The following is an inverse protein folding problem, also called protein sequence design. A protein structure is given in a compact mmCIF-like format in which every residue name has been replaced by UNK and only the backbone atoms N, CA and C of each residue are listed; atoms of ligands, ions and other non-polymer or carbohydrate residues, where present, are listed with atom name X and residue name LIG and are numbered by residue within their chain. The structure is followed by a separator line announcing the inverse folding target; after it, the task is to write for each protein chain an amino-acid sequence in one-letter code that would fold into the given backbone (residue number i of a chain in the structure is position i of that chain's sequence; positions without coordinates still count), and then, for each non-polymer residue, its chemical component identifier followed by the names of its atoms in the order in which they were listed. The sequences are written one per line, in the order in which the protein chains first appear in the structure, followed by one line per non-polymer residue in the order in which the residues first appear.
data_IF_666789738134
#
_entry.id   IF_666789738134
#
_cell.length_a   1.000
_cell.length_b   1.000
_cell.length_c   1.000
_cell.angle_alpha   90.00
_cell.angle_beta   90.00
_cell.angle_gamma   90.00
#
_symmetry.space_group_name_H-M   'P 1'
#
loop_
_entity.id
_entity.type
_entity.pdbx_description
1 polymer ?
#
# COMPACT_ATOMS: atom_id res chain seq x y z
N UNK A 1 20.68 -37.87 11.65
CA UNK A 1 20.93 -37.04 10.80
C UNK A 1 21.64 -35.97 10.12
N UNK A 2 23.09 -35.33 9.85
CA UNK A 2 23.71 -34.74 10.06
C UNK A 2 23.37 -32.91 9.75
N UNK A 3 23.51 -32.35 10.56
CA UNK A 3 22.65 -30.89 10.45
C UNK A 3 23.51 -30.14 9.27
N UNK A 4 22.76 -30.08 8.17
CA UNK A 4 23.52 -28.70 6.76
C UNK A 4 23.35 -27.64 7.45
N UNK A 5 24.74 -27.29 6.58
CA UNK A 5 25.00 -25.84 7.51
C UNK A 5 24.66 -24.82 6.41
N UNK A 6 24.90 -23.68 6.28
CA UNK A 6 24.64 -22.82 5.49
C UNK A 6 25.62 -22.63 3.86
N UNK A 7 26.27 -23.33 4.22
CA UNK A 7 27.68 -23.75 2.63
C UNK A 7 26.71 -24.47 1.98
N UNK A 8 26.32 -25.57 2.49
CA UNK A 8 25.51 -26.38 1.43
C UNK A 8 24.45 -26.15 1.29
N UNK A 9 23.37 -25.34 1.74
CA UNK A 9 22.52 -24.63 1.77
C UNK A 9 22.59 -23.79 0.83
N UNK A 10 23.43 -23.04 0.49
CA UNK A 10 23.92 -22.20 -0.89
C UNK A 10 24.16 -22.96 -2.06
N UNK A 11 25.30 -23.68 -2.03
CA UNK A 11 25.35 -24.63 -2.98
C UNK A 11 23.98 -25.36 -3.38
N UNK A 12 23.37 -25.92 -3.00
CA UNK A 12 22.04 -26.36 -3.47
C UNK A 12 21.01 -25.27 -4.16
N UNK A 13 21.12 -24.53 -3.37
CA UNK A 13 20.18 -23.55 -4.03
C UNK A 13 20.62 -23.02 -4.96
N UNK A 14 21.93 -22.53 -5.60
CA UNK A 14 23.00 -22.33 -6.64
C UNK A 14 22.42 -23.73 -7.71
N UNK A 15 22.93 -24.97 -7.72
CA UNK A 15 22.92 -26.00 -8.09
C UNK A 15 21.16 -26.06 -8.82
N UNK A 16 20.02 -26.17 -8.27
CA UNK A 16 18.72 -25.72 -8.38
C UNK A 16 18.66 -24.93 -9.50
N UNK A 17 18.81 -23.16 -9.15
CA UNK A 17 19.00 -22.26 -10.30
C UNK A 17 19.78 -22.40 -11.64
N UNK A 18 20.87 -23.42 -11.57
CA UNK A 18 21.81 -24.00 -12.42
C UNK A 18 20.77 -24.84 -13.51
N UNK A 19 19.79 -25.70 -12.89
CA UNK A 19 19.03 -26.53 -13.39
C UNK A 19 18.35 -25.63 -14.34
N UNK A 20 17.19 -24.33 -13.53
CA UNK A 20 16.30 -23.51 -13.94
C UNK A 20 16.52 -22.44 -13.64
N UNK A 21 17.30 -21.93 -15.15
CA UNK A 21 17.36 -20.64 -14.78
C UNK A 21 16.73 -19.39 -14.71
N UNK A 22 15.50 -19.77 -14.82
CA UNK A 22 14.34 -18.78 -14.57
C UNK A 22 13.93 -18.29 -13.29
N UNK A 23 14.49 -19.58 -12.44
CA UNK A 23 14.25 -19.02 -10.81
C UNK A 23 16.01 -18.78 -10.29
N UNK A 24 15.68 -18.28 -8.84
CA UNK A 24 16.71 -16.88 -8.08
C UNK A 24 17.06 -17.65 -7.17
N UNK A 25 18.33 -17.79 -6.78
CA UNK A 25 19.32 -18.39 -5.21
C UNK A 25 18.28 -17.93 -4.22
N UNK A 26 18.30 -16.84 -3.94
CA UNK A 26 17.47 -16.30 -3.06
C UNK A 26 15.69 -16.89 -2.70
N UNK A 27 15.79 -17.30 -3.29
CA UNK A 27 14.18 -17.87 -3.70
C UNK A 27 14.43 -19.40 -2.73
N UNK A 28 15.60 -20.06 -2.59
CA UNK A 28 15.90 -21.04 -2.20
C UNK A 28 16.53 -20.89 -0.83
N UNK A 29 17.16 -20.32 -0.91
CA UNK A 29 18.11 -20.13 0.71
C UNK A 29 18.20 -19.10 0.62
N UNK A 30 18.17 -18.45 1.86
CA UNK A 30 18.66 -17.17 2.55
C UNK A 30 19.28 -17.40 3.55
N UNK A 31 20.74 -16.80 4.03
CA UNK A 31 21.24 -17.13 5.03
C UNK A 31 20.94 -16.31 6.23
N UNK A 32 20.67 -17.24 7.18
CA UNK A 32 19.62 -16.16 8.41
C UNK A 32 21.02 -15.05 8.82
N UNK A 33 20.35 -14.15 9.23
CA UNK A 33 21.38 -13.57 9.90
C UNK A 33 20.94 -13.10 11.37
N UNK A 34 21.88 -12.38 12.30
CA UNK A 34 21.82 -12.56 13.28
C UNK A 34 20.80 -12.03 14.10
N UNK A 35 20.12 -13.20 15.21
CA UNK A 35 18.91 -13.42 15.90
C UNK A 35 17.59 -13.78 14.92
N UNK A 36 17.33 -14.24 13.79
CA UNK A 36 16.89 -14.71 12.68
C UNK A 36 16.88 -15.51 11.74
N UNK A 37 16.09 -16.55 12.07
CA UNK A 37 16.21 -18.29 11.22
C UNK A 37 17.03 -17.96 9.93
N UNK A 38 17.46 -18.70 9.43
CA UNK A 38 17.67 -19.00 7.53
C UNK A 38 16.16 -18.99 7.29
N UNK A 39 16.06 -18.40 6.10
CA UNK A 39 14.62 -18.34 5.12
C UNK A 39 15.14 -18.89 3.74
N UNK A 40 13.75 -19.29 2.88
CA UNK A 40 13.77 -19.78 1.57
C UNK A 40 13.00 -20.96 1.56
N UNK A 41 12.59 -21.14 0.49
CA UNK A 41 12.30 -22.56 -0.10
C UNK A 41 12.54 -23.93 0.78
N UNK A 42 14.30 -23.98 0.14
CA UNK A 42 14.63 -25.23 0.44
C UNK A 42 14.83 -25.17 2.18
N UNK A 43 15.15 -24.38 2.65
CA UNK A 43 15.45 -24.07 4.27
C UNK A 43 14.32 -24.53 4.89
N UNK A 44 12.84 -24.31 4.37
CA UNK A 44 11.82 -24.34 5.47
C UNK A 44 11.51 -26.05 5.00
N UNK A 45 11.93 -26.26 3.51
CA UNK A 45 11.58 -27.75 3.44
C UNK A 45 11.87 -28.95 4.41
N UNK A 46 13.76 -28.41 4.59
CA UNK A 46 14.39 -29.46 5.10
C UNK A 46 13.86 -29.45 6.75
N UNK A 47 13.78 -28.32 6.91
CA UNK A 47 13.28 -27.66 8.43
C UNK A 47 11.73 -28.72 8.82
N UNK A 48 10.92 -28.71 7.63
CA UNK A 48 9.29 -29.16 7.74
C UNK A 48 9.81 -31.08 7.76
N UNK A 49 10.89 -31.03 7.12
CA UNK A 49 11.11 -32.86 6.53
C UNK A 49 11.55 -33.17 7.96
N UNK A 50 12.85 -32.74 7.99
CA UNK A 50 13.22 -33.05 9.90
C UNK A 50 12.43 -33.09 10.69
N UNK A 51 11.35 -32.30 10.89
CA UNK A 51 10.56 -32.21 11.93
C UNK A 51 9.81 -33.05 12.12
N UNK A 52 8.91 -33.70 10.38
CA UNK A 52 8.23 -34.82 10.72
C UNK A 52 9.24 -36.16 10.78
N UNK A 53 10.55 -36.38 10.78
CA UNK A 53 11.11 -37.33 10.84
C UNK A 53 11.64 -37.88 12.35
N UNK A 54 12.30 -36.32 13.25
CA UNK A 54 11.56 -36.18 14.85
C UNK A 54 10.46 -37.13 15.38
N UNK A 55 9.38 -36.43 14.63
CA UNK A 55 8.57 -37.49 15.41
C UNK A 55 8.32 -38.30 14.98
N UNK A 56 8.86 -39.33 14.49
CA UNK A 56 8.51 -40.51 14.38
C UNK A 56 10.01 -41.40 15.01
N UNK A 57 10.98 -40.69 15.53
CA UNK A 57 12.24 -40.92 16.39
C UNK A 57 12.89 -40.98 15.36
N UNK A 58 12.96 -41.19 14.72
CA UNK A 58 14.44 -41.19 13.13
C UNK A 58 15.47 -39.93 13.06
N UNK A 59 15.18 -38.68 13.83
CA UNK A 59 15.89 -37.58 14.77
C UNK A 59 15.88 -37.79 15.76
N UNK A 60 17.57 -37.21 16.35
CA UNK A 60 17.52 -37.00 17.97
C UNK A 60 18.34 -35.37 17.32
N UNK A 61 17.31 -34.24 18.50
CA UNK A 61 17.91 -33.09 18.78
C UNK A 61 19.09 -33.26 19.85
N UNK A 62 19.68 -32.96 19.92
CA UNK A 62 21.19 -32.31 21.15
C UNK A 62 20.25 -31.61 21.79
N UNK A 63 19.78 -31.48 22.94
CA UNK A 63 19.16 -31.11 23.76
C UNK A 63 20.38 -29.91 24.28
N UNK A 64 20.68 -28.60 24.14
CA UNK A 64 21.47 -27.92 24.34
C UNK A 64 20.54 -27.83 25.55
N UNK A 65 21.46 -27.79 27.24
CA UNK A 65 20.94 -27.48 28.28
C UNK A 65 21.51 -25.78 28.37
N UNK A 66 20.48 -24.61 29.10
CA UNK A 66 21.19 -23.49 29.12
C UNK A 66 21.41 -22.42 28.54
N UNK A 67 20.57 -21.43 28.20
CA UNK A 67 21.04 -19.94 27.94
C UNK A 67 19.14 -19.54 28.05
N UNK A 68 19.35 -19.07 29.50
CA UNK A 68 17.84 -18.66 29.95
C UNK A 68 18.81 -17.23 29.74
N UNK A 69 18.51 -16.23 28.61
CA UNK A 69 19.19 -14.90 28.36
C UNK A 69 18.10 -14.13 28.16
N UNK A 70 17.58 -13.25 28.63
CA UNK A 70 16.18 -12.24 28.50
C UNK A 70 16.60 -11.64 26.66
N UNK A 71 15.93 -11.69 25.96
CA UNK A 71 16.11 -11.38 24.40
C UNK A 71 16.08 -9.94 24.29
N UNK A 72 16.04 -8.96 25.42
CA UNK A 72 16.26 -7.56 25.09
C UNK A 72 17.43 -6.72 24.63
N UNK A 73 18.59 -7.53 25.38
CA UNK A 73 19.86 -6.33 25.46
C UNK A 73 21.01 -7.37 24.62
N UNK A 74 21.00 -6.86 23.73
CA UNK A 74 21.86 -7.32 22.75
C UNK A 74 21.94 -7.03 21.34
N UNK A 75 22.11 -5.33 21.70
CA UNK A 75 21.73 -4.86 20.50
C UNK A 75 23.29 -3.69 19.82
N UNK A 76 23.26 -3.98 18.73
CA UNK A 76 24.45 -3.11 18.23
C UNK A 76 25.44 -3.52 17.37
N UNK A 77 24.89 -3.09 16.28
CA UNK A 77 25.46 -3.04 14.69
C UNK A 77 26.09 -4.39 14.08
N UNK A 78 25.59 -5.15 13.04
CA UNK A 78 25.86 -6.08 12.31
C UNK A 78 25.40 -5.15 10.89
N UNK A 79 26.45 -5.12 9.99
CA UNK A 79 26.36 -4.33 9.11
C UNK A 79 25.62 -5.21 8.11
N UNK A 80 24.79 -4.43 7.48
CA UNK A 80 24.27 -4.83 6.18
C UNK A 80 24.78 -4.90 5.47
N UNK A 81 25.69 -6.33 4.81
CA UNK A 81 26.06 -6.09 3.70
C UNK A 81 25.30 -5.58 2.10
N UNK A 82 26.59 -5.03 1.28
CA UNK A 82 26.03 -4.82 -0.34
C UNK A 82 25.25 -5.87 -0.80
N UNK A 83 26.49 -6.80 -0.68
CA UNK A 83 25.80 -8.36 -1.30
C UNK A 83 24.33 -8.74 -0.47
N UNK A 84 24.09 -8.77 0.25
CA UNK A 84 22.84 -9.23 0.97
C UNK A 84 21.54 -7.91 0.23
N UNK A 85 21.89 -6.58 0.26
CA UNK A 85 21.18 -5.61 -0.41
C UNK A 85 20.36 -6.25 -2.05
N UNK A 86 21.26 -6.72 -2.75
CA UNK A 86 21.76 -7.26 -4.13
C UNK A 86 21.02 -8.52 -4.00
N UNK A 87 20.88 -9.47 -3.46
CA UNK A 87 19.33 -10.39 -3.23
C UNK A 87 19.00 -9.77 -2.92
N UNK A 88 18.41 -9.18 -1.70
CA UNK A 88 16.60 -8.68 -1.60
C UNK A 88 16.32 -7.77 -2.87
N UNK A 89 17.12 -7.24 -3.30
CA UNK A 89 16.60 -6.43 -4.56
C UNK A 89 16.24 -7.64 -5.75
N UNK A 90 17.13 -8.77 -5.77
CA UNK A 90 16.34 -9.41 -6.79
C UNK A 90 15.11 -10.22 -6.60
N UNK A 91 15.32 -10.15 -5.47
CA UNK A 91 13.86 -11.08 -5.12
C UNK A 91 12.48 -9.90 -5.15
N UNK A 92 12.14 -8.95 -5.00
CA UNK A 92 11.35 -8.08 -5.01
C UNK A 92 10.85 -7.49 -6.27
N UNK A 93 12.31 -7.76 -7.47
CA UNK A 93 12.33 -7.33 -8.58
C UNK A 93 11.71 -9.18 -9.35
N UNK A 94 11.79 -10.29 -8.96
CA UNK A 94 10.98 -11.61 -9.33
C UNK A 94 9.50 -11.02 -9.38
N UNK A 95 8.86 -12.40 -10.00
CA UNK A 95 7.57 -12.46 -10.50
C UNK A 95 7.11 -13.50 -9.31
N UNK A 96 8.24 -14.04 -8.32
CA UNK A 96 7.52 -15.68 -7.48
C UNK A 96 7.33 -15.29 -6.32
N UNK A 97 6.17 -14.78 -5.78
CA UNK A 97 5.84 -14.47 -4.83
C UNK A 97 4.81 -15.31 -3.55
N UNK A 98 5.65 -17.13 -3.58
CA UNK A 98 5.37 -18.24 -2.90
C UNK A 98 5.14 -17.47 -1.21
N UNK A 99 6.26 -16.57 -0.85
CA UNK A 99 6.73 -16.44 0.23
C UNK A 99 6.40 -14.55 0.59
N UNK A 100 4.72 -14.25 1.34
CA UNK A 100 4.28 -13.23 1.02
C UNK A 100 5.58 -12.54 2.49
N UNK A 101 5.46 -13.22 3.26
CA UNK A 101 6.77 -12.38 4.46
C UNK A 101 7.97 -11.81 4.16
N UNK A 102 9.01 -13.10 3.41
CA UNK A 102 9.94 -12.68 2.70
C UNK A 102 9.80 -11.68 1.81
N UNK A 103 9.02 -11.36 1.09
CA UNK A 103 8.85 -10.30 0.16
C UNK A 103 8.74 -8.95 0.55
N UNK A 104 7.78 -8.46 1.87
CA UNK A 104 7.92 -7.56 2.81
C UNK A 104 9.30 -7.21 3.65
N UNK A 105 9.98 -7.82 3.83
CA UNK A 105 10.90 -8.22 4.50
C UNK A 105 12.05 -7.58 3.61
N UNK A 106 12.11 -8.21 2.42
CA UNK A 106 12.82 -7.71 0.92
C UNK A 106 12.73 -6.23 1.02
N UNK A 107 11.37 -6.12 0.82
CA UNK A 107 10.93 -4.37 0.33
C UNK A 107 11.44 -3.87 1.45
N UNK A 108 11.74 -3.67 2.71
CA UNK A 108 12.07 -2.81 3.81
C UNK A 108 13.67 -2.80 3.76
N UNK A 109 14.09 -3.77 3.70
CA UNK A 109 15.55 -3.43 3.47
C UNK A 109 16.21 -2.84 2.54
N UNK A 110 15.32 -3.25 1.52
CA UNK A 110 16.30 -2.55 0.06
C UNK A 110 15.37 -0.73 0.01
N UNK A 111 14.74 -0.44 0.73
CA UNK A 111 13.93 0.95 1.17
C UNK A 111 14.79 1.78 0.82
N UNK A 112 16.18 1.94 1.31
CA UNK A 112 17.09 3.12 0.60
C UNK A 112 17.93 3.24 -0.78
N UNK A 113 18.00 2.03 -1.09
CA UNK A 113 18.62 2.22 -2.71
C UNK A 113 17.23 2.19 -3.28
N UNK A 114 15.80 1.62 -3.00
CA UNK A 114 15.09 2.04 -4.18
C UNK A 114 14.32 3.63 -3.80
N UNK A 115 14.67 4.17 -2.69
CA UNK A 115 14.62 5.73 -2.49
C UNK A 115 15.93 6.42 -3.69
N UNK A 116 16.78 5.60 -3.47
CA UNK A 116 17.98 6.48 -4.42
C UNK A 116 18.47 6.13 -5.54
N UNK A 117 17.45 5.26 -5.79
CA UNK A 117 16.88 4.90 -7.76
C UNK A 117 15.50 5.64 -7.73
N UNK A 118 14.96 6.32 -7.24
CA UNK A 118 13.77 7.37 -7.44
C UNK A 118 14.43 8.21 -7.51
N UNK A 119 15.25 8.71 -6.96
CA UNK A 119 15.77 10.07 -6.65
C UNK A 119 17.16 10.28 -8.27
N UNK A 120 17.07 9.39 -8.89
CA UNK A 120 17.91 9.39 -10.46
C UNK A 120 17.20 9.58 -11.00
N UNK A 121 17.67 9.84 -12.76
CA UNK A 121 16.48 9.82 -13.60
C UNK A 121 15.83 9.17 -13.94
N UNK A 122 15.62 8.24 -13.88
CA UNK A 122 14.49 6.79 -14.09
C UNK A 122 12.95 7.55 -13.64
N UNK A 123 12.12 7.34 -14.80
CA UNK A 123 10.88 7.39 -14.87
C UNK A 123 10.11 6.82 -13.60
N UNK A 124 9.01 7.67 -13.18
CA UNK A 124 7.99 7.01 -12.16
C UNK A 124 7.46 5.30 -13.24
N UNK A 125 7.49 5.57 -14.53
CA UNK A 125 7.12 4.22 -15.01
C UNK A 125 7.82 3.67 -15.11
N UNK A 126 9.15 3.74 -15.56
CA UNK A 126 10.20 2.64 -15.56
C UNK A 126 10.48 2.53 -13.94
N UNK A 127 10.17 2.82 -13.34
CA UNK A 127 10.27 2.05 -11.80
C UNK A 127 9.36 1.34 -11.46
N UNK A 128 8.43 1.38 -12.11
CA UNK A 128 6.81 0.61 -11.43
C UNK A 128 6.94 -0.68 -12.61
N UNK A 129 8.13 -0.42 -13.57
CA UNK A 129 8.46 -1.22 -14.48
C UNK A 129 9.19 -2.49 -13.92
N UNK A 130 9.98 -1.80 -13.41
CA UNK A 130 11.10 -2.24 -12.32
C UNK A 130 10.65 -3.30 -10.92
N UNK A 131 9.35 -2.61 -10.69
CA UNK A 131 9.03 -3.90 -9.52
C UNK A 131 7.43 -3.87 -9.84
N UNK A 132 7.01 -4.76 -10.65
CA UNK A 132 5.98 -5.50 -11.21
C UNK A 132 4.59 -5.25 -9.99
N UNK A 133 4.64 -5.74 -8.96
CA UNK A 133 4.18 -6.08 -7.86
C UNK A 133 3.41 -4.20 -7.74
N UNK A 134 4.03 -3.30 -7.94
CA UNK A 134 3.73 -2.14 -7.71
C UNK A 134 2.56 -1.98 -8.50
N UNK A 135 2.07 -2.75 -9.44
CA UNK A 135 0.76 -3.12 -10.39
C UNK A 135 -0.19 -3.63 -9.75
N UNK A 136 -0.17 -4.50 -8.82
CA UNK A 136 -1.15 -5.41 -8.27
C UNK A 136 -1.94 -4.98 -7.62
N UNK A 137 -2.83 -4.82 -7.07
CA UNK A 137 -3.87 -4.23 -6.43
C UNK A 137 -4.29 -4.28 -4.84
N UNK A 138 -3.35 -5.68 -4.39
CA UNK A 138 -3.47 -6.25 -2.88
C UNK A 138 -2.36 -5.73 -2.42
N UNK A 139 -1.06 -6.24 -3.52
CA UNK A 139 0.24 -6.00 -2.56
C UNK A 139 0.87 -4.31 -3.03
N UNK A 140 0.59 -4.28 -4.43
CA UNK A 140 0.75 -2.50 -4.94
C UNK A 140 0.52 -1.46 -3.82
N UNK A 141 -0.60 -1.22 -3.13
CA UNK A 141 -1.22 -0.39 -2.68
C UNK A 141 -0.05 -0.53 -0.78
N UNK A 142 -0.07 -1.63 -0.29
CA UNK A 142 0.64 -1.86 0.57
C UNK A 142 2.04 -1.45 1.10
N UNK A 143 2.68 -2.01 -0.11
CA UNK A 143 4.69 -1.54 -0.41
C UNK A 143 4.59 0.05 -0.39
N UNK A 144 3.61 0.16 -1.20
CA UNK A 144 3.55 2.25 -1.27
C UNK A 144 3.60 2.69 -0.16
N UNK A 145 2.16 2.12 0.91
CA UNK A 145 1.95 2.51 2.42
C UNK A 145 3.14 2.36 3.22
N UNK A 146 3.81 1.12 3.00
CA UNK A 146 4.86 0.96 3.55
C UNK A 146 5.98 1.68 3.64
N UNK A 147 6.47 2.22 2.76
CA UNK A 147 7.66 3.27 2.28
C UNK A 147 7.32 4.77 2.61
N UNK A 148 5.86 4.87 2.55
CA UNK A 148 5.17 6.36 2.63
C UNK A 148 5.39 6.66 4.39
N UNK A 149 5.35 5.40 5.15
CA UNK A 149 5.05 5.07 6.54
C UNK A 149 6.51 5.57 7.05
N UNK A 150 7.50 4.93 6.07
CA UNK A 150 8.95 4.57 6.74
C UNK A 150 9.78 6.53 6.39
N UNK A 151 9.04 6.82 5.00
CA UNK A 151 9.54 8.25 4.43
C UNK A 151 9.34 9.14 5.32
N UNK A 152 7.78 9.02 5.73
CA UNK A 152 6.99 10.50 6.36
C UNK A 152 6.10 9.92 7.48
N UNK A 153 6.79 9.51 8.57
CA UNK A 153 6.59 8.95 10.16
C UNK A 153 5.76 9.45 10.52
N UNK A 154 5.73 11.18 10.22
CA UNK A 154 4.96 11.82 11.14
C UNK A 154 4.00 12.44 10.60
N UNK A 155 3.61 11.51 9.42
CA UNK A 155 2.35 11.86 8.46
C UNK A 155 1.54 10.80 8.70
N UNK A 156 1.88 9.75 9.26
CA UNK A 156 0.77 8.49 9.66
C UNK A 156 -0.28 8.98 10.80
N UNK A 157 0.25 10.14 11.41
CA UNK A 157 -0.90 10.58 13.05
C UNK A 157 -1.95 11.79 12.25
N UNK A 158 -0.81 12.56 11.65
CA UNK A 158 -1.63 13.56 11.05
C UNK A 158 -2.24 14.02 9.64
N UNK A 159 -3.18 13.29 9.17
CA UNK A 159 -3.80 13.57 7.73
C UNK A 159 -4.07 14.94 7.61
N UNK A 160 -4.34 15.88 8.27
CA UNK A 160 -4.66 17.47 7.92
C UNK A 160 -3.07 18.22 7.83
N UNK A 161 -2.39 18.02 8.40
CA UNK A 161 -0.67 18.03 7.94
C UNK A 161 -0.20 17.45 6.74
N UNK A 162 -0.82 16.03 6.08
CA UNK A 162 -0.17 15.72 5.19
C UNK A 162 -1.14 15.80 3.89
N UNK A 163 -2.24 16.41 3.99
CA UNK A 163 -2.85 16.76 3.24
C UNK A 163 -2.40 18.46 2.73
N UNK A 164 -2.08 19.12 3.51
CA UNK A 164 -1.40 20.65 3.39
C UNK A 164 -0.27 20.50 2.74
N UNK A 165 0.76 19.45 3.06
CA UNK A 165 2.03 19.10 2.30
C UNK A 165 1.98 18.23 0.98
N UNK A 166 0.92 17.69 0.87
CA UNK A 166 0.58 17.26 -0.62
C UNK A 166 -0.20 18.02 -1.39
N UNK A 167 -1.32 19.03 -1.53
CA UNK A 167 -2.04 20.07 -1.80
C UNK A 167 -1.20 20.94 -2.79
N UNK A 168 0.08 21.75 -2.56
CA UNK A 168 0.86 22.21 -4.14
C UNK A 168 0.78 21.16 -4.90
N UNK A 169 0.91 19.63 -4.62
CA UNK A 169 1.55 18.88 -6.35
C UNK A 169 -0.10 18.50 -6.32
N UNK A 170 -0.81 18.60 -5.91
CA UNK A 170 -2.23 18.19 -6.59
C UNK A 170 -2.75 19.48 -6.92
N UNK A 171 -2.34 20.51 -6.75
CA UNK A 171 -2.79 21.85 -7.79
C UNK A 171 -1.77 21.86 -9.57
N UNK A 172 -0.90 21.78 -9.12
CA UNK A 172 0.38 21.46 -10.19
C UNK A 172 -0.38 20.73 -11.43
N UNK A 173 -1.22 19.48 -10.69
CA UNK A 173 -1.36 18.20 -11.52
C UNK A 173 -2.64 18.89 -12.63
N UNK A 174 -3.75 19.63 -11.57
CA UNK A 174 -4.58 20.38 -11.72
C UNK A 174 -4.88 21.27 -12.57
N UNK A 175 -3.59 21.66 -13.34
CA UNK A 175 -3.57 22.91 -14.16
C UNK A 175 -3.95 22.58 -15.67
N UNK A 176 -3.59 21.50 -16.09
CA UNK A 176 -4.21 20.75 -17.05
C UNK A 176 -5.66 19.98 -17.28
N UNK A 177 -6.49 19.93 -16.34
CA UNK A 177 -8.00 19.66 -15.76
C UNK A 177 -8.82 20.71 -15.95
N UNK A 178 -8.68 21.89 -15.89
CA UNK A 178 -9.28 23.15 -16.00
C UNK A 178 -10.73 23.63 -16.43
N UNK A 179 -10.97 22.32 -17.65
CA UNK A 179 -12.73 22.40 -18.11
C UNK A 179 -13.43 22.46 -17.72
N UNK A 180 -13.54 21.90 -16.33
CA UNK A 180 -15.08 21.72 -16.07
C UNK A 180 -14.91 22.83 -14.67
N UNK A 181 -16.73 23.63 -14.97
CA UNK A 181 -16.50 25.25 -13.90
C UNK A 181 -16.41 24.72 -12.85
N UNK A 182 -17.18 23.45 -11.85
CA UNK A 182 -16.81 22.68 -10.73
C UNK A 182 -15.47 22.66 -10.14
N UNK A 183 -14.52 22.03 -10.71
CA UNK A 183 -13.18 22.08 -10.44
C UNK A 183 -12.37 23.60 -10.55
N UNK A 184 -12.49 24.41 -11.54
CA UNK A 184 -12.30 26.16 -11.60
C UNK A 184 -12.62 26.69 -10.39
N UNK A 185 -13.94 26.40 -9.90
CA UNK A 185 -14.51 27.02 -8.51
C UNK A 185 -13.72 26.34 -7.78
N UNK A 186 -13.58 25.58 -7.00
CA UNK A 186 -12.78 24.75 -5.93
C UNK A 186 -11.45 25.29 -5.86
N UNK A 187 -10.93 25.36 -7.63
CA UNK A 187 -9.10 25.78 -7.25
C UNK A 187 -9.85 27.21 -7.01
N UNK A 188 -10.02 28.03 -7.30
CA UNK A 188 -10.29 29.30 -7.07
C UNK A 188 -10.72 29.64 -5.47
N UNK A 189 -11.70 28.96 -5.28
CA UNK A 189 -11.36 28.67 -3.75
C UNK A 189 -10.52 28.35 -2.23
N UNK A 190 -9.45 27.54 -3.36
CA UNK A 190 -8.07 27.35 -2.64
C UNK A 190 -7.11 28.03 -2.30
N UNK A 191 -7.15 28.36 -3.65
CA UNK A 191 -6.17 30.06 -3.83
C UNK A 191 -6.33 30.96 -2.44
N UNK A 192 -7.25 30.93 -2.52
CA UNK A 192 -7.97 32.16 -1.59
C UNK A 192 -7.97 31.56 0.44
N UNK A 193 -7.78 29.87 0.32
CA UNK A 193 -7.93 29.19 1.51
C UNK A 193 -6.61 29.37 2.58
N UNK A 194 -6.68 28.82 3.96
CA UNK A 194 -5.66 28.66 4.24
C UNK A 194 -5.86 27.21 5.10
N UNK A 195 -5.04 26.95 6.14
CA UNK A 195 -5.18 25.60 7.07
C UNK A 195 -6.08 24.51 7.09
N UNK A 196 -7.16 24.84 6.95
CA UNK A 196 -8.07 23.17 7.09
C UNK A 196 -8.61 23.50 5.58
N UNK A 197 -9.16 24.27 5.80
CA UNK A 197 -9.79 25.09 4.74
C UNK A 197 -9.06 24.25 3.81
N UNK A 198 -7.93 24.44 3.16
CA UNK A 198 -7.19 24.30 1.74
C UNK A 198 -6.93 22.93 2.05
N UNK A 199 -6.53 22.34 2.69
CA UNK A 199 -6.44 20.47 3.06
C UNK A 199 -7.56 20.29 2.85
N UNK A 200 -8.69 20.42 2.87
CA UNK A 200 -10.21 20.16 2.91
C UNK A 200 -10.45 19.95 0.89
N UNK A 201 -10.40 21.34 0.60
CA UNK A 201 -10.33 21.39 -0.57
C UNK A 201 -9.49 20.96 -1.30
N UNK A 202 -8.16 20.64 -1.03
CA UNK A 202 -7.64 19.81 -1.61
C UNK A 202 -7.70 18.12 -2.26
N UNK A 203 -8.53 17.68 -1.18
CA UNK A 203 -8.88 16.34 -0.66
C UNK A 203 -9.97 16.27 -1.45
N UNK A 204 -10.74 17.40 -1.79
CA UNK A 204 -12.10 17.26 -2.83
C UNK A 204 -11.47 17.61 -4.23
N UNK A 205 -10.49 17.63 -4.25
CA UNK A 205 -9.79 17.80 -5.73
C UNK A 205 -8.93 17.03 -6.20
N UNK A 206 -8.67 15.99 -5.17
CA UNK A 206 -7.64 14.65 -5.74
C UNK A 206 -8.82 13.75 -6.42
N UNK A 207 -9.84 13.42 -7.16
CA UNK A 207 -10.42 12.64 -7.44
C UNK A 207 -10.10 13.30 -9.38
N UNK A 208 -10.31 14.37 -9.38
CA UNK A 208 -10.06 15.11 -10.40
C UNK A 208 -8.70 14.45 -10.99
N UNK A 209 -7.86 14.41 -10.45
CA UNK A 209 -6.51 14.13 -11.09
C UNK A 209 -6.56 12.77 -11.71
N UNK A 210 -7.75 11.85 -11.55
CA UNK A 210 -7.77 10.73 -11.84
C UNK A 210 -8.75 10.53 -13.01
N UNK A 211 -8.82 10.10 -14.53
CA UNK A 211 -9.59 9.59 -15.31
C UNK A 211 -10.23 8.65 -14.56
N UNK A 212 -11.63 8.41 -14.45
CA UNK A 212 -12.46 7.39 -14.01
C UNK A 212 -12.36 6.43 -15.04
N UNK A 213 -11.91 5.19 -14.43
CA UNK A 213 -12.01 4.04 -15.39
C UNK A 213 -13.19 3.77 -15.34
N UNK A 214 -13.19 3.26 -17.06
CA UNK A 214 -14.51 2.98 -17.36
C UNK A 214 -14.38 1.63 -17.02
N UNK A 215 -15.44 1.09 -15.85
CA UNK A 215 -15.69 -0.60 -15.56
C UNK A 215 -16.65 -0.96 -16.56
N UNK A 216 -16.41 -1.52 -17.73
CA UNK A 216 -17.19 -2.27 -18.59
C UNK A 216 -17.56 -3.24 -17.77
N UNK A 217 -18.95 -3.65 -16.89
CA UNK A 217 -19.73 -4.58 -17.04
C UNK A 217 -19.56 -5.72 -18.49
N UNK A 218 -18.67 -6.85 -18.44
CA UNK A 218 -18.89 -8.26 -19.24
C UNK A 218 -20.30 -8.65 -19.11
N UNK A 219 -21.25 -8.23 -19.30
CA UNK A 219 -23.01 -9.11 -19.19
C UNK A 219 -22.91 -9.90 -20.42
N UNK A 220 -22.79 -11.18 -19.76
CA UNK A 220 -23.67 -12.37 -21.13
C UNK A 220 -24.96 -12.05 -21.29
N UNK A 221 -25.32 -12.13 -22.75
CA UNK A 221 -26.56 -12.18 -23.17
C UNK A 221 -27.14 -11.12 -23.50
N UNK A 222 -27.54 -10.71 -24.68
CA UNK A 222 -28.37 -9.81 -25.69
C UNK A 222 -29.43 -9.20 -24.96
N UNK A 223 -29.57 -8.13 -24.67
CA UNK A 223 -29.89 -6.97 -25.43
C UNK A 223 -29.35 -5.26 -25.27
N UNK A 224 -29.37 -4.33 -26.03
CA UNK A 224 -28.66 -3.34 -25.67
C UNK A 224 -29.14 -2.49 -24.99
N UNK A 225 -28.45 -2.22 -24.19
CA UNK A 225 -28.88 -0.78 -22.93
C UNK A 225 -27.53 -0.20 -22.35
N UNK A 226 -27.51 1.23 -22.57
CA UNK A 226 -26.43 1.99 -21.97
C UNK A 226 -25.38 1.44 -21.53
N UNK A 227 -24.51 1.82 -21.76
CA UNK A 227 -23.12 1.74 -20.54
C UNK A 227 -23.60 3.30 -20.28
N UNK A 228 -23.74 2.95 -19.04
CA UNK A 228 -23.94 4.17 -18.52
C UNK A 228 -22.00 4.50 -17.82
N UNK A 229 -21.44 5.03 -18.32
CA UNK A 229 -20.14 5.83 -18.06
C UNK A 229 -20.29 6.84 -16.83
N UNK A 230 -20.29 6.42 -15.79
CA UNK A 230 -20.46 6.63 -14.55
C UNK A 230 -19.73 8.50 -14.94
N UNK A 231 -20.49 9.92 -15.25
CA UNK A 231 -20.10 10.98 -15.40
C UNK A 231 -19.00 11.35 -14.86
N UNK A 232 -17.58 11.48 -14.77
CA UNK A 232 -16.85 12.14 -14.36
C UNK A 232 -17.19 12.65 -13.37
N UNK A 233 -18.46 13.96 -12.97
CA UNK A 233 -18.70 14.19 -11.86
C UNK A 233 -19.62 13.38 -10.92
N UNK A 234 -19.83 12.33 -11.58
CA UNK A 234 -20.20 11.39 -10.24
C UNK A 234 -19.67 10.24 -10.01
N UNK A 235 -18.36 10.05 -10.06
CA UNK A 235 -17.55 9.27 -10.19
C UNK A 235 -16.47 10.21 -8.50
N UNK A 236 -16.41 11.30 -9.43
CA UNK A 236 -15.50 12.44 -7.95
C UNK A 236 -16.81 13.13 -6.98
N UNK A 237 -17.84 12.74 -7.33
CA UNK A 237 -18.63 13.12 -5.79
C UNK A 237 -18.90 12.00 -4.82
N UNK A 238 -18.71 10.88 -5.34
CA UNK A 238 -18.75 9.56 -4.50
C UNK A 238 -17.44 9.62 -3.81
N UNK A 239 -16.07 10.38 -3.77
CA UNK A 239 -14.94 10.13 -3.26
C UNK A 239 -15.16 10.98 -1.91
N UNK A 240 -14.79 12.30 -1.79
CA UNK A 240 -15.27 13.35 -1.00
C UNK A 240 -15.94 14.56 -1.71
N UNK A 241 -17.30 15.25 -1.16
CA UNK A 241 -18.25 16.15 -1.61
C UNK A 241 -18.09 16.60 -0.34
N UNK A 242 -18.35 18.63 -0.32
CA UNK A 242 -18.73 18.85 0.70
C UNK A 242 -20.31 19.30 0.22
N UNK A 243 -21.31 19.46 1.49
CA UNK A 243 -22.30 20.30 1.11
C UNK A 243 -22.75 21.89 2.53
N UNK A 244 -23.13 22.47 2.10
CA UNK A 244 -23.40 23.25 3.10
C UNK A 244 -24.32 22.88 4.22
N UNK A 245 -25.67 21.79 3.96
CA UNK A 245 -26.18 21.52 4.62
C UNK A 245 -26.51 19.64 4.94
N UNK A 246 -27.07 19.24 5.60
CA UNK A 246 -26.93 18.14 5.32
C UNK A 246 -28.44 17.47 4.67
N UNK A 247 -29.35 18.25 4.21
CA UNK A 247 -30.65 18.67 3.66
C UNK A 247 -29.97 18.55 2.09
N UNK A 248 -28.71 19.37 1.98
CA UNK A 248 -28.55 19.03 0.65
C UNK A 248 -28.04 17.76 -0.08
N UNK A 249 -27.04 17.39 1.24
CA UNK A 249 -26.59 16.46 1.01
C UNK A 249 -27.58 14.85 0.44
N UNK A 250 -28.52 15.10 1.26
CA UNK A 250 -29.96 14.34 1.41
C UNK A 250 -30.02 14.18 -0.47
N UNK A 251 -30.83 15.41 -0.54
CA UNK A 251 -31.54 15.80 -1.42
C UNK A 251 -30.65 15.33 -3.24
N UNK A 252 -29.17 15.56 -3.05
CA UNK A 252 -28.13 15.08 -3.85
C UNK A 252 -28.13 13.57 -4.01
N UNK A 253 -28.08 12.93 -2.65
CA UNK A 253 -27.93 11.31 -2.59
C UNK A 253 -29.16 10.20 -3.29
N UNK A 254 -30.52 10.94 -2.66
CA UNK A 254 -31.80 10.54 -3.86
C UNK A 254 -31.68 10.98 -4.99
N UNK A 255 -31.21 12.09 -5.78
CA UNK A 255 -31.03 11.99 -6.87
C UNK A 255 -30.24 11.30 -7.95
N UNK A 256 -28.95 10.82 -7.08
CA UNK A 256 -28.09 10.08 -8.05
C UNK A 256 -28.23 8.79 -7.56
N UNK A 257 -29.37 8.09 -6.96
CA UNK A 257 -29.58 6.76 -6.45
C UNK A 257 -28.63 6.01 -5.63
N UNK A 258 -27.63 7.03 -4.70
CA UNK A 258 -26.54 6.53 -4.57
C UNK A 258 -27.39 5.77 -2.82
N UNK A 259 -27.40 4.55 -3.12
CA UNK A 259 -27.66 3.33 -1.78
C UNK A 259 -27.23 2.27 -1.79
N UNK A 260 -26.48 1.90 -0.87
CA UNK A 260 -25.51 1.09 -0.41
C UNK A 260 -23.98 1.30 -0.10
N UNK A 261 -23.69 2.33 -0.61
CA UNK A 261 -21.74 2.52 -0.80
C UNK A 261 -21.64 3.25 -0.20
N UNK A 262 -20.50 2.95 0.76
CA UNK A 262 -19.72 3.24 1.34
C UNK A 262 -19.04 5.25 0.90
N UNK A 263 -19.58 5.96 1.70
CA UNK A 263 -19.35 7.66 1.23
C UNK A 263 -19.00 8.40 2.47
N UNK A 264 -18.03 9.42 1.92
CA UNK A 264 -17.57 10.43 2.80
C UNK A 264 -17.92 11.77 2.83
N UNK A 265 -18.65 12.57 3.33
CA UNK A 265 -19.00 13.86 3.02
C UNK A 265 -18.77 14.84 4.16
N UNK A 266 -18.24 15.94 3.86
CA UNK A 266 -18.35 17.12 4.66
C UNK A 266 -19.30 18.14 4.88
N UNK A 267 -20.00 18.27 5.78
CA UNK A 267 -21.23 18.80 5.79
C UNK A 267 -21.00 20.46 6.73
N UNK A 268 -21.37 21.53 6.18
CA UNK A 268 -21.18 22.53 6.95
C UNK A 268 -20.66 23.73 5.98
N UNK A 269 -20.17 25.14 6.54
CA UNK A 269 -19.55 25.80 5.79
C UNK A 269 -17.76 25.33 5.91
N UNK A 270 -17.40 25.11 5.23
CA UNK A 270 -15.53 24.98 4.59
C UNK A 270 -14.16 26.14 5.19
N UNK A 271 -15.34 27.13 5.91
CA UNK A 271 -14.34 28.23 6.72
C UNK A 271 -14.50 27.69 8.19
N UNK A 272 -15.88 27.01 8.89
CA UNK A 272 -16.01 27.68 9.99
C UNK A 272 -15.98 25.94 10.61
N UNK A 273 -14.70 25.04 10.55
CA UNK A 273 -14.83 23.81 10.66
C UNK A 273 -16.05 22.97 10.53
N UNK A 274 -15.71 21.97 9.19
CA UNK A 274 -17.43 21.13 9.12
C UNK A 274 -17.24 19.88 9.80
N UNK A 275 -18.18 18.92 10.06
CA UNK A 275 -18.10 18.20 10.28
C UNK A 275 -18.17 16.52 9.46
N UNK A 276 -17.59 15.80 9.16
CA UNK A 276 -17.74 14.47 8.76
C UNK A 276 -19.08 13.87 8.71
N UNK A 277 -20.01 13.65 7.68
CA UNK A 277 -20.98 12.30 7.69
C UNK A 277 -20.63 11.09 7.09
N UNK A 278 -20.01 9.88 7.00
CA UNK A 278 -19.76 8.73 6.90
C UNK A 278 -21.43 7.93 6.96
N UNK A 279 -21.40 7.37 5.81
CA UNK A 279 -22.36 6.76 5.70
C UNK A 279 -22.28 4.97 5.10
N UNK A 280 -22.74 4.11 5.95
CA UNK A 280 -22.35 2.77 5.58
C UNK A 280 -24.06 2.03 5.30
N UNK A 281 -24.61 1.87 3.90
CA UNK A 281 -26.27 1.64 3.69
C UNK A 281 -27.25 2.32 4.63
N UNK A 282 -27.74 1.99 4.90
CA UNK A 282 -28.67 3.04 5.92
C UNK A 282 -28.53 3.69 7.39
N UNK A 283 -27.22 3.51 8.12
CA UNK A 283 -26.61 3.87 8.92
C UNK A 283 -25.60 5.42 8.40
N UNK A 284 -25.69 6.03 9.17
CA UNK A 284 -25.12 7.38 9.38
C UNK A 284 -23.79 7.62 10.17
N UNK A 285 -22.62 7.71 10.09
CA UNK A 285 -21.89 8.26 11.28
C UNK A 285 -21.56 9.47 11.57
N UNK A 286 -21.57 10.76 12.03
CA UNK A 286 -21.11 11.67 12.43
C UNK A 286 -19.85 11.81 13.39
N UNK A 287 -19.13 12.27 12.41
CA UNK A 287 -17.90 12.84 12.87
C UNK A 287 -17.20 14.25 13.26
N UNK A 288 -17.03 14.68 14.43
CA UNK A 288 -16.39 15.98 14.55
C UNK A 288 -15.40 16.88 13.34
N UNK A 289 -14.44 15.88 13.31
CA UNK A 289 -13.84 16.14 12.03
C UNK A 289 -13.43 15.44 10.87
N UNK A 290 -13.39 16.26 9.86
CA UNK A 290 -13.53 15.31 7.91
C UNK A 290 -11.97 14.67 8.42
N UNK A 291 -10.80 14.89 9.19
CA UNK A 291 -9.93 14.07 8.77
C UNK A 291 -9.73 13.09 9.49
N UNK A 292 -10.68 12.76 10.15
CA UNK A 292 -11.08 11.30 11.78
C UNK A 292 -11.48 10.31 10.64
N UNK A 293 -12.00 10.48 9.61
CA UNK A 293 -13.02 9.59 8.57
C UNK A 293 -11.91 8.79 7.70
N UNK A 294 -10.21 9.24 7.92
CA UNK A 294 -8.95 9.13 6.77
C UNK A 294 -8.33 8.13 7.83
N UNK A 295 -8.45 8.44 9.34
CA UNK A 295 -7.19 7.94 10.07
C UNK A 295 -7.71 6.44 10.96
N UNK A 296 -8.61 5.59 10.24
CA UNK A 296 -8.80 3.92 10.61
C UNK A 296 -8.95 3.11 9.44
N UNK A 297 -9.23 3.92 8.42
CA UNK A 297 -8.89 2.97 6.55
C UNK A 297 -10.41 2.58 6.48
N UNK A 298 -11.23 3.13 7.67
CA UNK A 298 -12.71 2.92 7.56
C UNK A 298 -13.42 3.00 5.80
N UNK A 299 -12.88 3.93 5.46
CA UNK A 299 -12.77 4.23 3.88
C UNK A 299 -12.18 3.32 3.11
N UNK A 300 -11.15 2.70 3.17
CA UNK A 300 -10.04 1.97 2.01
C UNK A 300 -10.21 0.70 2.34
N UNK A 301 -10.73 -0.04 2.94
CA UNK A 301 -10.85 -1.88 3.32
C UNK A 301 -12.02 -2.29 2.33
N UNK A 302 -12.74 -1.59 1.48
CA UNK A 302 -14.10 -1.92 1.38
C UNK A 302 -14.32 -1.33 -0.48
#
# INVERSE_FOLDING_TARGET
MRSMDATQFKHLAKTIVDLYPTEVTATYYIPGLKKKSPGGKLYSQYNNYRTKLDAVGLCFRKKNQNVSGDPRNSIENAEVTEDVIVDAMQVIKSLNWNDTALFYECWNMTFDERQRLLATEIGVLQYINSFPYLRQVDVGYDVIALDGRKKYPSLADDKKEMFLKISPFIMQKLQNVKSEPMVVNLIRKYSHSNGQTKALLALSLIPFLFRPVIIGKRKKGNTGDDITKASKSHAYRNFFSNFETHEEMINYRNKVGCTGNLALYSIGNLNENPHALITIGDVEYVLTDCFKGFQNDICIRH
#
